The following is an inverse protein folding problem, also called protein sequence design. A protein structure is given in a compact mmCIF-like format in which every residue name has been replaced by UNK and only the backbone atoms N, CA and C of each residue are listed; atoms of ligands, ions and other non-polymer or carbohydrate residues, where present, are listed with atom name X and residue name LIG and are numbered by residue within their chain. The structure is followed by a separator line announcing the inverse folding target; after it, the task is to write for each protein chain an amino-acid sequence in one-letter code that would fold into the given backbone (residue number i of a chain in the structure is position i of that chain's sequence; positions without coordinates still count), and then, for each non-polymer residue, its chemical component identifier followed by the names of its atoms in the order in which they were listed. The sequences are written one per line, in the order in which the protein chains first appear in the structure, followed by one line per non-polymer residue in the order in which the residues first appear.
data_IF_520433911020
#
_entry.id   IF_520433911020
#
_cell.length_a   1.000
_cell.length_b   1.000
_cell.length_c   1.000
_cell.angle_alpha   90.00
_cell.angle_beta   90.00
_cell.angle_gamma   90.00
#
_symmetry.space_group_name_H-M   'P 1'
#
loop_
_entity.id
_entity.type
_entity.pdbx_description
1 polymer ?
#
# COMPACT_ATOMS: atom_id res chain seq x y z
N UNK A 1 -2.70 -12.37 25.11
CA UNK A 1 -1.78 -11.48 24.49
C UNK A 1 -2.07 -9.95 23.69
N UNK A 2 -2.82 -8.97 23.88
CA UNK A 2 -3.06 -8.78 22.03
C UNK A 2 -2.39 -8.82 21.52
N UNK A 3 -3.14 -8.84 19.90
CA UNK A 3 -2.23 -9.04 18.97
C UNK A 3 -1.10 -7.61 18.63
N UNK A 4 -0.20 -8.20 17.74
CA UNK A 4 0.80 -6.54 17.38
C UNK A 4 0.60 -6.57 16.08
N UNK A 5 0.67 -5.64 15.19
CA UNK A 5 0.26 -5.21 13.89
C UNK A 5 1.48 -4.44 14.00
N UNK A 6 2.31 -4.35 12.53
CA UNK A 6 3.44 -3.79 12.02
C UNK A 6 2.41 -2.51 10.83
N UNK A 7 2.54 -1.57 11.49
CA UNK A 7 1.89 -0.01 10.36
C UNK A 7 3.39 0.02 9.63
N UNK A 8 2.99 0.22 8.20
CA UNK A 8 4.02 0.88 7.16
C UNK A 8 3.27 1.66 5.80
N UNK A 9 4.15 1.89 5.18
CA UNK A 9 3.56 2.74 4.15
C UNK A 9 4.64 3.02 3.04
N UNK A 10 4.22 3.80 1.70
CA UNK A 10 5.48 4.21 0.89
C UNK A 10 5.23 6.02 0.84
N UNK A 11 4.08 6.45 1.29
CA UNK A 11 4.28 7.88 1.58
C UNK A 11 4.93 8.83 2.62
N UNK A 12 5.61 8.00 3.60
CA UNK A 12 6.27 8.36 4.84
C UNK A 12 5.70 8.27 5.98
N UNK A 13 6.55 8.17 7.47
CA UNK A 13 6.23 7.78 8.57
C UNK A 13 5.33 9.03 9.15
N UNK A 14 5.15 9.88 8.76
CA UNK A 14 4.21 11.04 8.95
C UNK A 14 3.05 11.64 8.69
N UNK A 15 2.85 10.88 6.99
CA UNK A 15 1.64 10.47 6.57
C UNK A 15 0.30 10.91 7.04
N UNK A 16 -0.72 11.32 6.58
CA UNK A 16 -1.98 11.44 7.51
C UNK A 16 -2.65 10.34 7.29
N UNK A 17 -2.38 9.14 5.83
CA UNK A 17 -2.90 8.17 5.28
C UNK A 17 -1.98 7.15 6.40
N UNK A 18 -1.39 6.87 6.65
CA UNK A 18 -0.59 6.04 7.91
C UNK A 18 -1.07 6.42 9.23
N UNK A 19 -1.46 7.68 9.97
CA UNK A 19 -1.83 8.03 10.65
C UNK A 19 -4.00 7.67 10.77
N UNK A 20 -4.20 7.75 9.98
CA UNK A 20 -5.39 7.23 10.01
C UNK A 20 -5.65 5.93 9.78
N UNK A 21 -4.64 5.07 9.19
CA UNK A 21 -4.82 3.24 9.42
C UNK A 21 -4.64 3.07 10.56
N UNK A 22 -3.61 3.57 11.15
CA UNK A 22 -3.22 3.92 12.35
C UNK A 22 -4.92 4.20 13.64
N UNK A 23 -5.12 5.12 13.64
CA UNK A 23 -6.62 5.27 14.11
C UNK A 23 -7.74 4.01 13.91
N UNK A 24 -7.85 4.19 12.68
CA UNK A 24 -8.80 2.44 12.31
C UNK A 24 -8.32 1.40 13.13
N UNK A 25 -7.22 1.05 13.42
CA UNK A 25 -7.22 -0.31 14.15
C UNK A 25 -6.51 -0.58 15.66
N UNK A 26 -6.18 0.60 16.52
CA UNK A 26 -5.64 0.97 17.38
C UNK A 26 -6.32 0.14 18.65
N UNK A 27 -7.29 0.09 18.33
CA UNK A 27 -8.41 -0.36 19.64
C UNK A 27 -8.19 -1.98 19.51
N UNK A 28 -7.77 -2.56 18.28
CA UNK A 28 -8.27 -4.12 18.17
C UNK A 28 -6.52 -4.65 18.97
N UNK A 29 -5.84 -4.26 18.50
CA UNK A 29 -4.22 -4.16 18.44
C UNK A 29 -3.19 -3.51 19.03
N UNK A 30 -2.02 -4.02 19.95
CA UNK A 30 -0.74 -3.18 19.90
C UNK A 30 -0.27 -2.87 18.28
N UNK A 31 0.52 -1.32 18.45
CA UNK A 31 0.88 -1.00 16.82
C UNK A 31 2.36 -0.43 17.06
N UNK A 32 2.88 -1.07 15.79
CA UNK A 32 4.31 -0.84 15.78
C UNK A 32 4.25 -0.20 14.12
N UNK A 33 4.44 1.18 14.81
CA UNK A 33 4.67 1.64 13.57
C UNK A 33 6.04 1.96 12.83
N UNK A 34 6.01 1.43 11.22
CA UNK A 34 7.66 1.82 10.68
C UNK A 34 7.38 2.11 9.41
N UNK A 35 7.72 3.17 9.01
CA UNK A 35 7.68 3.15 7.72
C UNK A 35 9.16 4.28 6.79
N UNK A 36 9.31 4.13 5.81
CA UNK A 36 9.90 5.32 5.34
C UNK A 36 9.94 6.19 5.80
N UNK A 37 11.10 6.97 6.09
CA UNK A 37 11.43 8.25 6.50
C UNK A 37 10.77 9.62 5.62
N UNK A 38 10.28 9.75 4.41
CA UNK A 38 10.36 9.76 2.91
C UNK A 38 9.27 9.39 2.07
N UNK A 39 8.84 10.26 1.34
CA UNK A 39 7.89 9.05 0.60
C UNK A 39 8.68 8.59 -0.63
N UNK A 40 7.83 7.29 -0.80
CA UNK A 40 9.11 6.26 -1.25
C UNK A 40 8.28 5.91 -2.30
N UNK A 41 7.73 6.35 -3.19
CA UNK A 41 6.85 6.03 -4.41
C UNK A 41 7.45 5.36 -5.25
N UNK A 42 6.91 4.25 -6.18
CA UNK A 42 7.27 3.44 -7.12
C UNK A 42 8.38 2.60 -6.76
N UNK A 43 9.03 2.48 -5.93
CA UNK A 43 9.95 1.75 -4.93
C UNK A 43 10.01 -0.28 -5.11
N UNK A 44 8.62 -0.49 -5.50
CA UNK A 44 8.39 -1.86 -5.03
C UNK A 44 8.82 -2.41 -4.04
N UNK A 45 9.46 -3.39 -4.25
CA UNK A 45 10.23 -4.51 -2.94
C UNK A 45 11.58 -4.32 -3.10
N UNK A 46 12.16 -3.05 -3.63
CA UNK A 46 13.16 -2.40 -3.49
C UNK A 46 14.19 -2.47 -2.01
N UNK A 47 15.50 -2.72 -2.33
CA UNK A 47 16.49 -2.70 -1.11
C UNK A 47 17.92 -2.00 -1.93
N UNK A 48 17.57 -0.25 -1.85
CA UNK A 48 18.35 0.67 -2.38
C UNK A 48 19.66 0.21 -1.52
N UNK A 49 20.85 0.89 -1.85
CA UNK A 49 22.17 0.54 -0.93
C UNK A 49 23.00 1.83 -0.94
N UNK A 50 22.87 2.91 0.12
CA UNK A 50 23.94 3.52 -0.32
C UNK A 50 24.20 3.87 1.40
N UNK A 51 24.97 5.17 1.68
CA UNK A 51 25.54 5.28 2.99
C UNK A 51 24.57 5.54 4.30
N UNK A 52 23.45 6.03 3.62
CA UNK A 52 22.50 6.21 4.82
C UNK A 52 21.23 5.02 5.13
N UNK A 53 21.38 4.69 3.71
CA UNK A 53 20.32 3.17 3.92
C UNK A 53 20.29 2.36 5.35
N UNK A 54 19.01 2.13 5.71
CA UNK A 54 18.76 1.24 7.00
C UNK A 54 18.49 3.02 8.58
N UNK A 55 19.38 3.64 8.11
CA UNK A 55 18.76 4.84 9.34
C UNK A 55 17.72 4.88 9.77
N UNK A 56 17.68 4.53 11.31
CA UNK A 56 16.34 4.84 12.34
C UNK A 56 16.23 5.90 12.54
N UNK A 57 15.12 6.52 12.84
CA UNK A 57 14.81 7.87 13.53
C UNK A 57 13.46 7.42 13.93
N UNK A 58 13.36 7.65 16.26
CA UNK A 58 12.12 8.06 16.20
C UNK A 58 11.31 9.24 16.58
N UNK A 59 10.35 8.82 15.98
CA UNK A 59 9.31 10.25 15.57
C UNK A 59 8.03 9.85 16.63
N UNK A 60 7.38 10.69 16.44
CA UNK A 60 5.96 10.99 17.19
C UNK A 60 4.75 10.82 15.37
N UNK A 61 4.12 10.31 15.74
CA UNK A 61 3.06 10.37 14.48
C UNK A 61 1.84 10.62 15.49
N UNK A 62 1.16 11.71 15.11
CA UNK A 62 -0.11 12.26 15.54
C UNK A 62 -1.85 10.88 14.97
N UNK A 63 -1.89 9.99 15.91
CA UNK A 63 -3.15 9.38 15.76
C UNK A 63 -4.32 9.47 16.47
N UNK A 64 -5.70 9.85 16.41
CA UNK A 64 -6.86 10.48 16.97
C UNK A 64 -5.99 11.76 18.02
N UNK A 65 -5.44 12.13 17.66
CA UNK A 65 -5.28 13.34 18.26
C UNK A 65 -3.95 13.47 19.35
N UNK A 66 -3.36 11.83 19.54
CA UNK A 66 -2.62 11.14 20.56
C UNK A 66 -1.02 11.19 20.00
N UNK A 67 -0.07 11.31 20.44
CA UNK A 67 1.20 10.87 20.02
C UNK A 67 1.43 9.23 20.39
N UNK A 68 1.98 9.09 19.01
CA UNK A 68 2.03 7.39 19.27
C UNK A 68 3.75 7.24 18.75
N UNK A 69 4.91 6.48 19.37
CA UNK A 69 6.03 6.08 19.04
C UNK A 69 6.26 5.96 17.40
N UNK A 70 6.37 6.22 16.46
CA UNK A 70 7.06 5.85 15.24
C UNK A 70 8.73 5.60 14.76
N UNK A 71 8.72 4.75 14.17
CA UNK A 71 9.84 4.82 13.36
C UNK A 71 10.25 4.92 11.91
N UNK A 72 11.04 5.92 11.70
CA UNK A 72 11.03 6.37 10.49
C UNK A 72 12.44 5.86 9.59
N UNK A 73 12.22 4.95 8.69
CA UNK A 73 13.57 4.19 8.10
C UNK A 73 14.02 5.24 7.03
N UNK A 74 15.78 5.38 6.65
CA UNK A 74 16.25 5.96 5.24
C UNK A 74 16.06 4.56 4.65
N UNK A 75 15.71 4.69 3.69
CA UNK A 75 15.07 3.54 2.73
C UNK A 75 13.72 3.20 1.98
N UNK A 76 13.38 1.83 1.12
CA UNK A 76 12.35 1.85 0.46
C UNK A 76 11.40 1.25 2.00
N UNK A 77 9.88 0.87 1.35
CA UNK A 77 8.97 0.89 2.12
C UNK A 77 9.41 -1.05 2.93
N UNK A 78 9.98 -1.82 1.58
CA UNK A 78 10.48 -3.26 1.88
C UNK A 78 11.41 -2.79 3.22
N UNK A 79 12.54 -2.14 2.77
CA UNK A 79 13.65 -2.11 4.17
C UNK A 79 13.14 -1.72 4.99
N UNK A 80 12.32 -0.38 5.35
CA UNK A 80 10.98 -0.35 6.58
C UNK A 80 10.79 -1.71 7.10
N UNK A 81 9.88 -2.50 6.50
CA UNK A 81 9.97 -3.88 6.98
C UNK A 81 10.37 -4.54 7.79
N UNK A 82 11.61 -4.88 6.83
CA UNK A 82 12.53 -5.55 6.81
C UNK A 82 13.66 -5.47 8.75
N UNK A 83 13.80 -3.92 8.55
CA UNK A 83 14.05 -3.03 9.81
C UNK A 83 13.25 -3.24 10.90
N UNK A 84 12.23 -2.96 10.95
CA UNK A 84 11.06 -3.29 11.37
C UNK A 84 10.99 -4.64 12.58
N UNK A 85 11.44 -5.72 11.38
CA UNK A 85 11.14 -7.21 11.78
C UNK A 85 12.29 -7.71 12.24
N UNK A 86 13.24 -7.35 12.05
CA UNK A 86 14.41 -7.51 12.35
C UNK A 86 15.60 -6.65 13.54
N UNK A 87 14.76 -5.61 13.49
CA UNK A 87 15.80 -5.22 14.80
C UNK A 87 14.77 -4.24 15.95
N UNK A 88 13.35 -3.88 15.17
CA UNK A 88 12.65 -2.77 16.13
C UNK A 88 11.41 -3.52 17.11
N UNK A 89 11.25 -4.60 16.47
CA UNK A 89 10.11 -5.31 17.09
C UNK A 89 10.69 -6.30 18.02
N UNK A 90 9.76 -6.52 18.95
CA UNK A 90 10.15 -7.53 20.22
C UNK A 90 9.63 -8.71 20.00
N UNK A 91 8.60 -8.71 19.27
CA UNK A 91 8.21 -10.04 18.44
C UNK A 91 7.58 -10.06 17.32
N UNK A 92 7.70 -11.22 16.56
CA UNK A 92 6.77 -11.13 15.23
C UNK A 92 5.75 -10.39 15.76
N UNK A 93 5.33 -9.91 14.27
CA UNK A 93 3.84 -9.24 14.10
C UNK A 93 2.78 -10.36 13.76
N UNK A 94 1.91 -10.16 14.43
CA UNK A 94 0.95 -11.01 13.79
C UNK A 94 -0.02 -11.00 12.59
N UNK A 95 0.11 -9.54 12.00
CA UNK A 95 -0.39 -9.14 10.62
C UNK A 95 0.55 -7.65 10.25
N UNK A 96 0.95 -7.19 9.39
CA UNK A 96 0.92 -6.44 8.55
C UNK A 96 0.09 -5.69 7.60
N UNK A 97 -0.04 -4.46 8.05
CA UNK A 97 -1.48 -3.59 7.31
C UNK A 97 0.04 -2.41 6.56
N UNK A 98 -0.44 -2.11 5.46
CA UNK A 98 0.33 -1.43 4.49
C UNK A 98 -0.37 -0.36 4.00
N UNK A 99 -0.48 1.25 4.26
CA UNK A 99 -1.04 2.44 3.90
C UNK A 99 -1.68 3.21 4.46
N UNK A 100 -2.80 4.26 4.47
CA UNK A 100 -3.44 4.18 3.16
C UNK A 100 -2.79 5.39 2.05
N UNK A 101 -2.67 4.25 1.01
CA UNK A 101 -1.56 5.05 -0.07
C UNK A 101 -2.82 6.13 -0.72
N UNK A 102 -1.68 6.94 -0.70
CA UNK A 102 -2.15 7.85 -2.31
C UNK A 102 -2.23 7.56 -3.26
N UNK A 103 -3.30 6.83 -4.18
CA UNK A 103 -3.59 6.72 -5.41
C UNK A 103 -3.97 5.33 -5.50
N UNK A 104 -4.46 4.74 -6.48
CA UNK A 104 -4.75 3.26 -6.12
C UNK A 104 -3.41 2.05 -6.75
N UNK A 105 -3.75 1.34 -6.27
CA UNK A 105 -2.61 0.09 -6.16
C UNK A 105 -3.11 -1.53 -7.45
N UNK A 106 -3.47 -0.93 -8.78
CA UNK A 106 -3.93 -2.01 -9.54
C UNK A 106 -3.27 -2.33 -10.73
N UNK A 107 -3.92 -3.51 -11.42
CA UNK A 107 -3.43 -3.89 -12.90
C UNK A 107 -1.64 -4.15 -13.04
N UNK A 108 -1.14 -3.91 -13.97
CA UNK A 108 0.23 -3.87 -13.68
C UNK A 108 0.84 -3.09 -12.83
N UNK A 109 0.88 -2.18 -12.32
CA UNK A 109 1.11 -0.89 -11.51
C UNK A 109 1.07 -1.76 -9.93
N UNK A 110 1.07 -2.93 -9.68
CA UNK A 110 1.29 -3.81 -8.44
C UNK A 110 2.74 -4.01 -8.24
N UNK A 111 3.71 -4.36 -9.43
CA UNK A 111 4.98 -4.70 -9.25
C UNK A 111 5.88 -3.21 -8.90
N UNK A 112 5.25 -2.17 -9.22
CA UNK A 112 6.36 -0.84 -8.81
C UNK A 112 5.69 -0.27 -7.74
N UNK A 113 4.81 -0.84 -7.27
CA UNK A 113 4.14 -0.23 -5.99
C UNK A 113 4.34 -0.73 -4.31
N UNK A 114 5.02 0.75 -3.67
CA UNK A 114 5.69 0.53 -2.47
C UNK A 114 5.04 -0.20 -1.57
N UNK A 115 3.93 0.28 -1.33
CA UNK A 115 2.63 -0.18 -0.67
C UNK A 115 2.57 -1.84 -0.70
N UNK A 116 2.43 -2.56 -1.84
CA UNK A 116 2.96 -4.09 -1.92
C UNK A 116 3.90 -4.02 -1.35
N UNK A 117 5.50 -3.65 -2.35
CA UNK A 117 6.58 -3.94 -1.58
C UNK A 117 6.81 -4.50 -0.12
N UNK A 118 5.68 -3.23 0.67
CA UNK A 118 5.74 -3.31 2.13
C UNK A 118 5.29 -4.75 2.51
N UNK A 119 4.35 -4.79 1.98
CA UNK A 119 3.15 -6.24 2.22
C UNK A 119 3.98 -7.30 1.84
N UNK A 120 4.64 -7.58 0.73
CA UNK A 120 5.24 -8.58 0.02
C UNK A 120 6.91 -9.01 0.96
N UNK A 121 7.21 -8.00 1.32
CA UNK A 121 8.45 -8.03 2.64
C UNK A 121 7.99 -8.85 3.45
N UNK A 122 6.78 -7.97 4.43
CA UNK A 122 6.06 -8.77 5.23
C UNK A 122 5.49 -10.67 5.39
N UNK A 123 5.38 -10.69 4.08
CA UNK A 123 4.84 -11.99 3.48
C UNK A 123 6.14 -13.03 3.59
N UNK A 124 7.28 -12.44 3.17
CA UNK A 124 8.24 -13.30 3.08
C UNK A 124 9.00 -13.47 4.31
N UNK A 125 8.44 -12.60 5.28
CA UNK A 125 8.85 -13.43 6.51
C UNK A 125 7.78 -14.05 7.49
N UNK A 126 7.08 -14.60 6.68
CA UNK A 126 5.53 -15.06 7.42
C UNK A 126 4.27 -14.41 8.10
N UNK A 127 4.55 -12.90 7.79
CA UNK A 127 3.23 -12.19 8.34
C UNK A 127 2.08 -12.21 7.64
N UNK A 128 1.10 -12.61 7.59
CA UNK A 128 0.38 -12.00 6.68
C UNK A 128 -0.28 -10.23 6.35
N UNK A 129 -0.63 -10.22 4.90
CA UNK A 129 -0.48 -8.75 4.91
C UNK A 129 -1.83 -8.43 4.20
N UNK A 130 -2.22 -6.78 4.65
CA UNK A 130 -3.39 -6.33 4.32
C UNK A 130 -2.60 -4.88 3.63
N UNK A 131 -2.85 -4.64 2.33
CA UNK A 131 -2.91 -3.93 1.67
C UNK A 131 -4.36 -2.54 1.84
N UNK A 132 -3.97 -1.13 1.73
CA UNK A 132 -5.07 -0.02 1.59
C UNK A 132 -4.81 0.82 1.01
N UNK A 133 -5.07 1.68 0.27
CA UNK A 133 -4.87 2.15 -1.09
C UNK A 133 -6.72 3.12 -1.62
N UNK A 134 -6.39 4.60 -1.36
CA UNK A 134 -7.50 5.03 -2.20
C UNK A 134 -6.91 6.03 -3.27
N UNK A 135 -8.20 5.92 -4.52
CA UNK A 135 -8.05 6.88 -5.25
C UNK A 135 -8.02 8.03 -5.43
N UNK A 136 -6.82 8.52 -5.93
CA UNK A 136 -6.98 10.23 -6.16
C UNK A 136 -6.67 10.50 -7.36
N UNK A 137 -6.73 12.01 -7.44
CA UNK A 137 -6.08 12.41 -9.38
C UNK A 137 -4.29 12.27 -9.01
N UNK A 138 -4.06 11.81 -10.03
CA UNK A 138 -2.20 11.68 -10.40
C UNK A 138 -1.60 12.91 -10.04
N UNK A 139 -1.94 13.78 -9.36
CA UNK A 139 -1.08 15.04 -9.47
C UNK A 139 -1.03 15.04 -8.09
N UNK A 140 -1.85 14.49 -7.05
CA UNK A 140 -2.16 14.25 -5.92
C UNK A 140 -1.63 13.15 -5.35
N UNK A 141 -0.66 12.29 -6.07
CA UNK A 141 -0.17 10.73 -5.73
C UNK A 141 1.43 10.86 -5.20
N UNK A 142 2.05 12.43 -6.20
CA UNK A 142 3.21 12.89 -5.83
C UNK A 142 3.61 14.03 -4.91
N UNK A 143 2.37 14.62 -4.46
CA UNK A 143 2.29 15.59 -3.66
C UNK A 143 3.08 15.76 -2.34
N UNK A 144 4.01 16.66 -2.04
CA UNK A 144 4.75 16.83 -0.92
C UNK A 144 4.16 17.02 0.43
N UNK A 145 3.25 17.55 0.07
CA UNK A 145 2.56 18.59 0.85
C UNK A 145 0.98 17.77 1.57
N UNK A 146 0.78 16.54 1.15
CA UNK A 146 -0.28 15.65 1.96
C UNK A 146 -1.49 16.24 1.59
N UNK A 147 -2.35 16.42 0.45
CA UNK A 147 -3.76 16.87 0.13
C UNK A 147 -4.56 16.66 1.01
N UNK A 148 -5.44 17.20 2.08
CA UNK A 148 -6.54 16.55 2.67
C UNK A 148 -7.33 15.60 2.37
N UNK A 149 -7.58 14.36 2.58
CA UNK A 149 -8.50 13.23 1.81
C UNK A 149 -9.58 12.54 3.23
N UNK A 150 -10.47 12.08 3.21
CA UNK A 150 -11.92 11.40 3.74
C UNK A 150 -11.09 10.28 3.77
N UNK A 151 -10.72 9.87 4.66
CA UNK A 151 -10.29 8.43 4.73
C UNK A 151 -11.12 7.54 5.19
N UNK A 152 -12.64 8.10 5.42
CA UNK A 152 -13.87 7.09 7.00
C UNK A 152 -13.71 5.88 5.79
N UNK A 153 -13.65 5.15 4.56
CA UNK A 153 -14.37 4.41 3.52
C UNK A 153 -13.31 3.36 3.83
N UNK A 154 -11.82 3.76 3.65
CA UNK A 154 -10.83 3.33 4.20
C UNK A 154 -10.30 2.84 5.37
N UNK A 155 -10.71 3.55 6.05
CA UNK A 155 -10.39 3.33 7.95
C UNK A 155 -11.88 2.09 8.47
N UNK A 156 -13.04 2.00 7.86
CA UNK A 156 -13.81 1.20 7.91
C UNK A 156 -13.45 -0.23 7.09
N UNK A 157 -12.85 -0.44 6.20
CA UNK A 157 -12.78 -1.54 5.28
C UNK A 157 -11.00 -2.35 6.52
N UNK A 158 -10.02 -1.24 6.54
CA UNK A 158 -9.08 -1.54 7.37
C UNK A 158 -9.81 -2.03 9.06
N UNK A 159 -10.80 -1.50 9.86
CA UNK A 159 -10.85 -2.32 10.78
C UNK A 159 -11.89 -3.55 10.83
N UNK A 160 -12.72 -3.58 9.63
CA UNK A 160 -13.36 -4.92 9.35
C UNK A 160 -12.45 -5.79 9.47
N UNK A 161 -11.58 -5.93 8.22
CA UNK A 161 -10.73 -6.69 7.46
C UNK A 161 -9.59 -6.66 8.78
N UNK A 162 -9.20 -6.09 9.43
CA UNK A 162 -8.13 -6.31 10.27
C UNK A 162 -8.39 -7.44 11.41
N UNK A 163 -10.11 -7.01 11.70
CA UNK A 163 -11.06 -7.93 13.01
C UNK A 163 -10.74 -9.24 12.40
N UNK A 164 -11.31 -9.45 10.82
CA UNK A 164 -11.60 -11.05 10.53
C UNK A 164 -10.22 -11.80 10.12
N UNK A 165 -8.84 -11.03 9.46
CA UNK A 165 -7.95 -11.52 9.23
C UNK A 165 -6.72 -12.22 10.96
N UNK A 166 -7.08 -11.38 11.60
CA UNK A 166 -6.94 -11.66 12.82
C UNK A 166 -7.36 -13.32 13.59
N UNK A 167 -8.76 -13.32 13.01
CA UNK A 167 -9.24 -14.30 13.70
C UNK A 167 -9.49 -15.42 12.90
N UNK A 168 -9.55 -15.43 11.51
CA UNK A 168 -9.57 -16.62 10.37
C UNK A 168 -8.24 -16.79 9.55
N UNK A 169 -7.16 -15.66 9.81
CA UNK A 169 -6.37 -16.00 8.99
C UNK A 169 -6.68 -15.49 7.29
N UNK A 170 -5.42 -15.25 6.46
CA UNK A 170 -5.57 -15.39 5.03
C UNK A 170 -6.36 -16.51 4.14
N UNK A 171 -7.57 -15.83 3.36
CA UNK A 171 -7.84 -17.07 2.24
C UNK A 171 -6.67 -18.16 1.67
N UNK A 172 -6.49 -19.15 1.62
CA UNK A 172 -6.04 -20.66 0.85
C UNK A 172 -5.17 -19.62 -0.28
N UNK A 173 -3.54 -20.07 -0.29
CA UNK A 173 -2.87 -19.60 -1.47
C UNK A 173 -3.04 -18.11 -1.36
N UNK A 174 -3.49 -17.37 -0.22
CA UNK A 174 -3.42 -15.48 -0.69
C UNK A 174 -1.91 -15.26 0.53
N UNK A 175 -1.51 -14.18 -0.27
CA UNK A 175 -0.49 -14.04 0.90
C UNK A 175 -0.39 -12.16 1.02
N UNK A 176 -1.55 -11.48 0.17
CA UNK A 176 -1.80 -9.93 0.83
C UNK A 176 -3.74 -10.37 0.14
N UNK A 177 -4.23 -9.61 1.23
CA UNK A 177 -5.40 -8.59 1.00
C UNK A 177 -5.52 -7.38 -0.03
N UNK A 178 -5.34 -7.08 -1.31
CA UNK A 178 -4.84 -5.75 -1.55
C UNK A 178 -6.33 -4.80 -2.23
N UNK A 179 -6.75 -4.16 -1.10
CA UNK A 179 -7.91 -2.78 -1.29
C UNK A 179 -7.77 -1.67 -2.30
N UNK A 180 -8.34 -1.07 -2.98
CA UNK A 180 -8.43 -0.03 -3.47
C UNK A 180 -9.89 0.33 -3.33
N UNK A 181 -10.10 1.69 -3.07
CA UNK A 181 -11.48 2.36 -2.61
C UNK A 181 -11.23 3.36 -3.54
N UNK A 182 -12.42 3.28 -4.75
CA UNK A 182 -12.93 4.34 -5.12
C UNK A 182 -12.90 5.79 -4.89
N UNK A 183 -12.44 6.80 -5.86
CA UNK A 183 -12.81 8.67 -4.72
C UNK A 183 -14.41 8.52 -4.84
N UNK A 184 -14.80 9.23 -3.65
CA UNK A 184 -16.19 9.39 -3.40
C UNK A 184 -16.88 8.11 -2.27
N UNK A 185 -15.87 6.83 -2.03
CA UNK A 185 -16.63 6.11 -1.83
C UNK A 185 -17.11 6.43 -0.17
N UNK A 186 -18.14 5.74 0.56
CA UNK A 186 -18.95 5.76 1.90
C UNK A 186 -18.50 4.44 2.51
N UNK A 187 -19.57 4.54 3.41
CA UNK A 187 -20.43 3.60 4.24
C UNK A 187 -20.87 2.60 3.58
N UNK A 188 -21.74 3.16 2.77
CA UNK A 188 -22.56 2.06 1.42
C UNK A 188 -21.98 0.98 0.67
N UNK A 189 -20.44 2.15 -0.01
CA UNK A 189 -20.06 1.67 -0.77
C UNK A 189 -19.88 0.22 -0.64
N UNK A 190 -20.03 -1.00 -1.40
CA UNK A 190 -19.90 -2.33 -1.21
C UNK A 190 -18.60 -3.05 -1.57
N UNK A 191 -18.27 -3.72 -1.27
CA UNK A 191 -16.59 -4.61 -1.07
C UNK A 191 -16.90 -5.47 -2.25
N UNK A 192 -15.90 -5.83 -3.37
CA UNK A 192 -16.12 -5.96 -4.67
C UNK A 192 -14.68 -7.36 -4.56
N UNK A 193 -14.60 -8.89 -4.46
CA UNK A 193 -13.79 -9.78 -4.73
C UNK A 193 -13.41 -9.37 -6.14
N UNK A 194 -11.94 -8.97 -6.67
CA UNK A 194 -11.68 -8.97 -8.10
C UNK A 194 -10.59 -9.65 -7.99
N UNK A 195 -9.69 -9.65 -9.72
CA UNK A 195 -8.76 -10.05 -9.84
C UNK A 195 -7.86 -8.91 -10.75
N UNK A 196 -6.65 -9.15 -10.70
CA UNK A 196 -5.62 -8.48 -11.30
C UNK A 196 -6.16 -8.08 -12.63
N UNK A 197 -6.25 -6.93 -13.67
CA UNK A 197 -6.17 -6.57 -14.56
C UNK A 197 -5.34 -6.36 -15.11
N UNK A 198 -5.13 -7.06 -16.52
CA UNK A 198 -3.86 -7.00 -17.37
C UNK A 198 -3.51 -5.60 -18.38
N UNK A 199 -4.52 -4.94 -17.39
CA UNK A 199 -4.15 -3.44 -18.02
C UNK A 199 -3.42 -2.58 -16.91
N UNK A 200 -2.82 -1.33 -17.38
CA UNK A 200 -2.60 -0.15 -16.62
C UNK A 200 -3.77 0.74 -16.21
N UNK A 201 -4.23 1.46 -15.23
CA UNK A 201 -4.77 2.99 -15.00
C UNK A 201 -4.20 3.93 -15.65
N UNK A 202 -2.18 3.72 -15.74
CA UNK A 202 -1.85 4.94 -16.47
C UNK A 202 -0.61 4.43 -16.94
N UNK A 203 0.01 5.28 -17.80
CA UNK A 203 1.57 5.15 -17.92
C UNK A 203 2.05 6.44 -18.35
N UNK A 204 3.29 5.87 -18.38
CA UNK A 204 4.48 7.52 -18.69
C UNK A 204 4.26 7.83 -20.15
N UNK A 205 4.14 9.25 -20.15
CA UNK A 205 4.18 10.32 -21.12
C UNK A 205 5.64 9.92 -21.86
N UNK A 206 5.61 9.90 -23.09
CA UNK A 206 6.90 10.61 -23.81
C UNK A 206 7.57 11.85 -23.86
N UNK A 207 8.95 11.86 -23.25
CA UNK A 207 9.55 12.79 -23.12
C UNK A 207 9.76 13.43 -24.08
N UNK A 208 9.90 15.23 -24.38
CA UNK A 208 10.60 15.79 -25.20
C UNK A 208 11.60 15.25 -25.63
N UNK A 209 12.43 15.49 -26.72
CA UNK A 209 14.11 15.01 -27.45
C UNK A 209 14.40 16.55 -26.06
N UNK A 210 15.79 15.63 -25.44
CA UNK A 210 16.24 16.57 -24.52
C UNK A 210 17.62 15.87 -24.15
N UNK A 211 19.06 16.92 -24.11
CA UNK A 211 20.28 16.33 -23.69
C UNK A 211 20.17 15.40 -22.42
N UNK A 212 20.43 13.95 -22.90
CA UNK A 212 20.13 13.05 -22.31
C UNK A 212 21.39 13.04 -20.74
N UNK A 213 22.31 14.31 -20.30
CA UNK A 213 23.00 13.97 -19.16
C UNK A 213 22.38 14.88 -18.43
N UNK A 214 21.06 15.53 -18.85
CA UNK A 214 20.23 16.36 -17.98
C UNK A 214 19.40 15.47 -17.32
N UNK A 215 19.20 15.27 -15.95
CA UNK A 215 17.63 14.33 -15.41
C UNK A 215 16.39 14.62 -15.77
N UNK A 216 15.50 13.90 -15.59
CA UNK A 216 14.37 14.16 -16.13
C UNK A 216 13.53 13.17 -15.68
N UNK A 217 12.08 13.46 -14.76
CA UNK A 217 11.65 12.40 -13.89
C UNK A 217 10.32 11.85 -14.92
N UNK A 218 9.73 11.41 -15.55
CA UNK A 218 8.41 11.05 -16.49
C UNK A 218 7.13 11.32 -15.69
N UNK A 219 6.72 11.74 -16.25
CA UNK A 219 5.20 12.08 -15.78
C UNK A 219 4.00 11.30 -16.07
N UNK A 220 3.37 10.50 -15.45
CA UNK A 220 2.37 9.61 -15.92
C UNK A 220 1.06 10.71 -16.32
N UNK A 221 0.09 9.66 -17.10
CA UNK A 221 -0.97 10.10 -17.90
C UNK A 221 -1.65 9.22 -17.60
N UNK A 222 -3.09 9.37 -17.61
CA UNK A 222 -4.20 8.34 -18.15
C UNK A 222 -3.89 7.41 -19.17
N UNK A 223 -4.13 5.94 -18.52
CA UNK A 223 -3.82 4.98 -19.89
C UNK A 223 -5.12 4.94 -20.52
N UNK A 224 -4.98 5.36 -22.23
CA UNK A 224 -5.95 5.75 -23.39
C UNK A 224 -6.74 4.10 -23.51
N UNK A 225 -5.93 3.38 -23.27
CA UNK A 225 -6.71 1.90 -23.42
C UNK A 225 -7.35 1.51 -21.70
N UNK A 226 -7.96 2.36 -21.09
CA UNK A 226 -8.20 2.50 -19.77
C UNK A 226 -10.03 1.67 -19.83
N UNK A 227 -10.45 1.99 -20.75
CA UNK A 227 -11.76 1.23 -20.89
C UNK A 227 -12.02 -0.26 -21.84
N UNK A 228 -10.57 -0.52 -21.74
CA UNK A 228 -10.52 -1.95 -22.02
C UNK A 228 -10.41 -2.75 -21.11
N UNK A 229 -10.68 -2.58 -19.86
CA UNK A 229 -9.96 -2.77 -18.79
C UNK A 229 -11.25 -4.25 -18.23
N UNK A 230 -10.82 -5.40 -17.70
CA UNK A 230 -11.53 -6.85 -18.12
C UNK A 230 -12.77 -6.70 -16.99
N UNK A 231 -13.63 -6.60 -17.31
CA UNK A 231 -15.01 -6.72 -16.27
C UNK A 231 -14.61 -7.69 -15.10
N UNK A 232 -15.09 -7.63 -13.95
CA UNK A 232 -14.37 -8.42 -12.50
C UNK A 232 -13.00 -8.28 -12.36
N UNK A 233 -11.70 -7.36 -12.98
CA UNK A 233 -10.85 -6.84 -12.82
C UNK A 233 -10.77 -5.74 -11.42
N UNK A 234 -9.70 -5.10 -11.02
CA UNK A 234 -9.85 -4.04 -10.04
C UNK A 234 -9.59 -3.14 -10.51
N UNK A 235 -9.21 -2.85 -11.96
CA UNK A 235 -9.35 -1.57 -12.18
C UNK A 235 -10.85 -1.49 -12.92
N UNK A 236 -11.14 -2.34 -13.37
CA UNK A 236 -13.01 -2.06 -13.93
C UNK A 236 -13.89 -1.66 -12.49
N UNK A 237 -13.54 -2.45 -11.11
CA UNK A 237 -14.28 -2.00 -10.49
C UNK A 237 -14.16 -0.57 -10.02
N UNK A 238 -12.97 -0.45 -9.69
CA UNK A 238 -12.73 1.48 -9.19
C UNK A 238 -13.14 2.09 -10.20
N UNK A 239 -12.79 2.04 -11.64
CA UNK A 239 -12.88 3.42 -12.42
C UNK A 239 -14.59 3.32 -13.50
N UNK A 240 -15.15 2.00 -13.28
CA UNK A 240 -16.14 2.16 -14.15
C UNK A 240 -17.33 1.69 -12.84
N UNK A 241 -16.96 0.73 -12.23
CA UNK A 241 -18.53 0.73 -11.44
C UNK A 241 -18.67 1.24 -10.00
N UNK A 242 -17.05 2.11 -9.35
CA UNK A 242 -17.27 2.62 -8.52
C UNK A 242 -17.21 2.15 -6.60
N UNK A 243 -16.77 0.45 -6.93
CA UNK A 243 -16.98 0.02 -5.80
C UNK A 243 -15.62 -0.29 -5.02
N UNK A 244 -15.42 -0.71 -4.09
CA UNK A 244 -14.44 -1.08 -3.45
C UNK A 244 -13.92 -2.80 -3.83
N UNK A 245 -12.30 -2.32 -4.59
CA UNK A 245 -12.22 -3.52 -5.05
C UNK A 245 -10.96 -4.44 -3.93
N UNK A 246 -11.17 -5.45 -3.71
CA UNK A 246 -10.63 -6.61 -3.08
C UNK A 246 -9.83 -7.17 -3.81
N UNK A 247 -8.56 -7.46 -4.18
CA UNK A 247 -7.90 -8.19 -4.96
C UNK A 247 -7.06 -9.47 -4.21
N UNK A 248 -7.67 -10.29 -3.51
CA UNK A 248 -6.36 -11.71 -2.82
C UNK A 248 -5.23 -11.66 -4.11
N UNK A 249 -4.10 -11.68 -3.81
CA UNK A 249 -2.46 -12.01 -4.56
C UNK A 249 -2.18 -12.69 -3.70
N UNK A 250 -1.88 -13.50 -5.14
CA UNK A 250 -0.64 -14.91 -4.18
C UNK A 250 0.62 -14.61 -4.07
N UNK A 251 1.89 -15.29 -4.06
CA UNK A 251 3.48 -15.04 -3.62
C UNK A 251 3.94 -15.82 -5.06
N UNK A 252 3.30 -16.82 -5.64
CA UNK A 252 3.42 -17.39 -6.86
C UNK A 252 3.28 -17.07 -8.42
N UNK A 253 4.21 -16.41 -9.36
CA UNK A 253 3.89 -15.99 -10.48
C UNK A 253 3.85 -16.50 -11.82
N UNK A 254 3.87 -18.11 -11.10
CA UNK A 254 4.21 -19.08 -12.23
C UNK A 254 2.33 -18.79 -13.11
N UNK A 255 2.92 -19.26 -14.52
CA UNK A 255 1.46 -19.60 -15.34
C UNK A 255 1.06 -21.30 -14.84
N UNK A 256 -0.60 -21.06 -14.50
CA UNK A 256 -0.85 -22.25 -14.35
C UNK A 256 -0.09 -23.07 -15.57
N UNK A 257 0.02 -24.43 -14.96
CA UNK A 257 0.16 -25.77 -16.22
C UNK A 257 -0.83 -25.67 -17.32
N UNK A 258 -0.57 -26.08 -18.10
CA UNK A 258 -1.03 -26.45 -19.47
C UNK A 258 -1.22 -25.54 -20.41
N UNK A 259 -0.98 -24.01 -19.91
CA UNK A 259 -1.06 -23.35 -21.42
C UNK A 259 0.87 -23.41 -21.96
N UNK A 260 1.13 -24.14 -23.29
CA UNK A 260 2.25 -23.15 -23.80
C UNK A 260 2.53 -21.91 -24.44
#
# INVERSE_FOLDING_TARGET
MKPLILLTNDDGVLSPGLAALAEAVQDQAELLIVAPRWQQTTMGRSFPRNDSAGTIEACDLLVGGMKKKAFGVTGSPAQAVAHAVLEIADRMPDLCLSGINYGENVGLSLTCSGTLGAAFEAFSHGIPAIAVSLQVPLHHQHAADYPAMDWRACQRVAAVWVARVLAEGLPPDTAILNFNIPTGADHTTPVRITRQSRRSSSRFSRPEPRPWQLGFQLHSEPDPLLDQAESGSDIHAIHFEKVISLTPLGWDLTTKEGTP
#
